data_IF_040602134851
#
_entry.id   IF_040602134851
#
_cell.length_a   1.000
_cell.length_b   1.000
_cell.length_c   1.000
_cell.angle_alpha   90.00
_cell.angle_beta   90.00
_cell.angle_gamma   90.00
#
_symmetry.space_group_name_H-M   'P 1'
#
loop_
_entity.id
_entity.type
_entity.pdbx_description
1 polymer ?
#
# COMPACT_ATOMS: atom_id res chain seq x y z
N UNK A 1 -72.34 -29.98 -33.88
CA UNK A 1 -72.58 -30.95 -32.59
C UNK A 1 -71.57 -30.33 -31.36
N UNK A 2 -72.23 -30.29 -30.95
CA UNK A 2 -71.94 -28.48 -30.21
C UNK A 2 -71.87 -28.01 -28.79
N UNK A 3 -72.61 -26.92 -28.23
CA UNK A 3 -72.64 -26.50 -26.74
C UNK A 3 -71.76 -26.20 -25.84
N UNK A 4 -71.58 -25.58 -25.06
CA UNK A 4 -72.50 -24.32 -24.60
C UNK A 4 -72.02 -24.09 -23.36
N UNK A 5 -71.85 -22.69 -22.26
CA UNK A 5 -73.11 -21.88 -21.31
C UNK A 5 -71.78 -21.16 -20.81
N UNK A 6 -72.14 -19.77 -20.41
CA UNK A 6 -73.41 -18.65 -20.06
C UNK A 6 -73.25 -18.73 -18.67
N UNK A 7 -73.71 -17.48 -18.03
CA UNK A 7 -73.83 -16.92 -16.83
C UNK A 7 -73.26 -16.58 -15.63
N UNK A 8 -73.03 -15.60 -15.01
CA UNK A 8 -74.00 -14.97 -14.73
C UNK A 8 -73.31 -13.36 -14.80
N UNK A 9 -74.28 -12.48 -15.26
CA UNK A 9 -74.38 -10.67 -14.38
C UNK A 9 -74.71 -10.44 -12.94
N UNK A 10 -74.51 -9.62 -12.51
CA UNK A 10 -75.45 -8.65 -11.24
C UNK A 10 -74.82 -7.45 -11.29
N UNK A 11 -75.76 -6.56 -12.22
CA UNK A 11 -76.83 -5.63 -11.97
C UNK A 11 -75.50 -4.70 -10.34
N UNK A 12 -76.05 -3.45 -10.96
CA UNK A 12 -76.64 -2.44 -11.72
C UNK A 12 -76.89 -1.45 -10.71
N UNK A 13 -76.76 -0.21 -10.66
CA UNK A 13 -77.74 1.00 -10.64
C UNK A 13 -77.28 2.34 -11.32
N UNK A 14 -78.05 2.70 -12.23
CA UNK A 14 -78.15 4.13 -12.97
C UNK A 14 -78.23 5.50 -11.64
N UNK A 15 -77.54 6.64 -12.03
CA UNK A 15 -78.65 7.62 -12.39
C UNK A 15 -77.94 8.24 -13.58
N UNK A 16 -78.58 8.77 -14.53
CA UNK A 16 -78.72 9.93 -15.82
C UNK A 16 -79.19 11.11 -14.54
N UNK A 17 -77.90 12.53 -14.94
CA UNK A 17 -79.00 13.68 -15.30
C UNK A 17 -78.19 14.02 -16.48
N UNK A 18 -78.71 14.39 -17.60
CA UNK A 18 -77.97 15.37 -19.11
C UNK A 18 -79.34 16.70 -18.11
N UNK A 19 -78.37 17.69 -18.13
CA UNK A 19 -79.14 19.15 -18.25
C UNK A 19 -77.89 19.79 -18.89
N UNK A 20 -78.17 20.40 -19.53
CA UNK A 20 -77.03 21.17 -20.49
C UNK A 20 -77.06 22.49 -20.51
N UNK A 21 -76.29 23.09 -21.32
CA UNK A 21 -75.65 24.39 -21.36
C UNK A 21 -74.05 24.70 -21.11
N UNK A 22 -73.35 25.73 -21.73
CA UNK A 22 -72.94 25.62 -23.23
C UNK A 22 -71.34 25.70 -22.89
N UNK A 23 -70.40 25.37 -23.81
CA UNK A 23 -69.03 25.81 -24.61
C UNK A 23 -68.71 27.20 -23.84
N UNK A 24 -67.66 27.17 -22.93
CA UNK A 24 -66.72 27.87 -22.84
C UNK A 24 -65.16 27.56 -22.73
N UNK A 25 -64.09 28.04 -23.01
CA UNK A 25 -62.46 27.26 -22.99
C UNK A 25 -62.14 26.95 -21.61
N UNK A 26 -62.04 25.62 -21.23
CA UNK A 26 -60.84 25.06 -20.43
C UNK A 26 -59.73 24.09 -20.89
N UNK A 27 -58.99 25.09 -21.41
CA UNK A 27 -57.24 25.10 -22.00
C UNK A 27 -56.76 24.05 -21.02
N UNK A 28 -56.59 22.45 -21.55
CA UNK A 28 -55.57 21.47 -21.25
C UNK A 28 -54.53 22.25 -21.28
N UNK A 29 -53.92 22.02 -19.99
CA UNK A 29 -52.50 22.40 -19.82
C UNK A 29 -51.36 21.26 -19.61
N UNK A 30 -50.58 20.86 -20.76
CA UNK A 30 -49.66 19.60 -20.21
C UNK A 30 -49.03 19.61 -19.15
N UNK A 31 -49.13 18.46 -17.67
CA UNK A 31 -48.18 18.24 -16.93
C UNK A 31 -47.19 17.86 -17.88
N UNK A 32 -45.82 18.67 -17.41
CA UNK A 32 -44.64 18.25 -17.94
C UNK A 32 -44.03 17.00 -16.62
N UNK A 33 -44.05 16.03 -17.42
CA UNK A 33 -43.36 15.22 -15.95
C UNK A 33 -41.90 15.38 -15.61
N UNK A 34 -42.33 15.75 -14.45
CA UNK A 34 -40.86 15.91 -13.22
C UNK A 34 -39.95 15.13 -13.57
N UNK A 35 -38.53 15.05 -13.75
CA UNK A 35 -37.82 14.01 -14.02
C UNK A 35 -37.72 13.66 -12.30
N UNK A 36 -37.58 11.71 -12.27
CA UNK A 36 -37.23 11.66 -11.04
C UNK A 36 -35.96 11.89 -10.49
N UNK A 37 -36.05 12.64 -9.33
CA UNK A 37 -34.87 13.09 -8.76
C UNK A 37 -34.53 12.11 -7.76
N UNK A 38 -34.15 11.34 -8.23
CA UNK A 38 -32.85 10.06 -7.34
C UNK A 38 -32.19 10.48 -6.13
N UNK A 39 -33.60 10.76 -5.09
CA UNK A 39 -33.08 10.69 -3.70
C UNK A 39 -32.06 9.97 -3.06
N UNK A 40 -30.77 10.69 -3.57
CA UNK A 40 -29.49 10.25 -3.31
C UNK A 40 -28.98 10.46 -1.70
N UNK A 41 -29.34 9.76 -0.76
CA UNK A 41 -29.42 10.03 0.92
C UNK A 41 -27.76 10.01 1.02
N UNK A 42 -27.35 10.59 1.81
CA UNK A 42 -25.51 11.41 1.64
C UNK A 42 -24.71 9.87 2.60
N UNK A 43 -25.59 9.44 3.47
CA UNK A 43 -25.40 8.06 4.25
C UNK A 43 -24.52 6.69 3.19
N UNK A 44 -25.06 6.80 2.54
CA UNK A 44 -25.08 5.94 1.06
C UNK A 44 -24.10 6.22 -0.25
N UNK A 45 -24.29 7.13 -0.46
CA UNK A 45 -23.15 8.24 -1.16
C UNK A 45 -21.93 7.86 -0.41
N UNK A 46 -21.68 8.17 0.97
CA UNK A 46 -20.36 8.37 1.56
C UNK A 46 -19.92 6.82 1.91
N UNK A 47 -20.52 6.08 2.10
CA UNK A 47 -20.35 4.51 2.15
C UNK A 47 -20.05 3.93 1.16
N UNK A 48 -20.59 4.46 0.00
CA UNK A 48 -20.12 3.47 -1.45
C UNK A 48 -18.80 4.78 -1.83
N UNK A 49 -18.51 5.80 -1.78
CA UNK A 49 -17.34 6.29 -1.61
C UNK A 49 -16.07 5.71 -0.60
N UNK A 50 -16.58 5.70 0.13
CA UNK A 50 -14.92 5.37 1.62
C UNK A 50 -15.21 3.48 1.13
N UNK A 51 -16.29 2.56 0.12
CA UNK A 51 -15.65 1.39 -0.13
C UNK A 51 -14.62 0.85 -1.59
N UNK A 52 -15.38 2.34 -2.55
CA UNK A 52 -14.47 2.46 -3.87
C UNK A 52 -13.13 3.19 -3.31
N UNK A 53 -13.04 4.37 -2.21
CA UNK A 53 -11.15 4.46 -1.73
C UNK A 53 -10.81 3.47 -1.29
N UNK A 54 -11.32 2.37 -0.73
CA UNK A 54 -10.58 1.44 0.17
C UNK A 54 -10.48 0.30 -1.10
N UNK A 55 -11.07 -0.10 -1.92
CA UNK A 55 -10.98 -0.99 -2.93
C UNK A 55 -9.48 -0.39 -4.06
N UNK A 56 -9.65 0.89 -4.35
CA UNK A 56 -9.10 1.72 -4.56
C UNK A 56 -7.39 1.65 -4.59
N UNK A 57 -7.22 2.12 -2.55
CA UNK A 57 -6.24 2.10 -1.77
C UNK A 57 -5.44 0.17 -2.17
N UNK A 58 -6.57 -0.67 -1.60
CA UNK A 58 -5.97 -2.34 -1.87
C UNK A 58 -5.47 -2.52 -3.42
N UNK A 59 -6.03 -1.72 -4.19
CA UNK A 59 -5.48 -2.30 -5.41
C UNK A 59 -4.08 -1.54 -5.69
N UNK A 60 -3.92 -0.49 -4.96
CA UNK A 60 -2.80 0.42 -5.08
C UNK A 60 -1.52 -0.06 -4.10
N UNK A 61 -1.99 -0.79 -3.28
CA UNK A 61 -1.09 -1.43 -2.80
C UNK A 61 -0.33 -2.88 -2.96
N UNK A 62 0.47 -2.96 -3.98
CA UNK A 62 1.09 -3.74 -4.92
C UNK A 62 2.53 -4.53 -3.97
N UNK A 63 2.81 -5.60 -3.68
CA UNK A 63 3.50 -6.69 -3.24
C UNK A 63 4.93 -6.03 -3.76
N UNK A 64 5.96 -6.19 -3.25
CA UNK A 64 7.16 -5.13 -3.99
C UNK A 64 8.56 -6.48 -4.80
N UNK A 65 7.51 -7.17 -5.66
CA UNK A 65 7.97 -8.33 -6.93
C UNK A 65 8.27 -7.56 -7.81
N UNK A 66 8.46 -6.53 -8.39
CA UNK A 66 8.47 -6.63 -9.82
C UNK A 66 9.97 -5.23 -9.42
N UNK A 67 10.82 -5.27 -8.41
CA UNK A 67 11.82 -3.99 -8.24
C UNK A 67 12.74 -4.56 -9.24
N UNK A 68 13.36 -2.63 -10.51
CA UNK A 68 14.30 -3.28 -10.69
C UNK A 68 15.81 -2.48 -10.47
N UNK A 69 16.74 -3.12 -11.45
CA UNK A 69 18.19 -2.22 -10.71
C UNK A 69 18.11 -1.25 -11.33
N UNK A 70 18.34 0.40 -10.43
CA UNK A 70 18.71 1.52 -11.05
C UNK A 70 19.79 1.58 -11.15
N UNK A 71 20.53 0.80 -10.53
CA UNK A 71 22.66 1.04 -9.90
C UNK A 71 23.18 -0.12 -10.01
N UNK A 72 23.74 -0.47 -10.84
CA UNK A 72 24.90 -1.21 -10.76
C UNK A 72 26.15 -1.17 -11.21
N UNK A 73 26.86 -0.71 -10.15
CA UNK A 73 28.34 -0.46 -10.79
C UNK A 73 29.19 -1.19 -9.75
N UNK A 74 30.55 -1.77 -11.20
CA UNK A 74 31.24 -2.52 -10.47
C UNK A 74 32.91 -1.97 -10.93
N UNK A 75 33.95 -2.15 -10.27
CA UNK A 75 35.03 -1.20 -10.37
C UNK A 75 36.15 -2.26 -9.66
N UNK A 76 36.65 -3.19 -10.45
CA UNK A 76 37.87 -4.41 -9.92
C UNK A 76 39.16 -4.00 -10.80
N UNK A 77 40.32 -3.14 -10.41
CA UNK A 77 41.18 -2.70 -10.92
C UNK A 77 42.41 -4.16 -11.28
N UNK A 78 42.06 -5.68 -10.44
CA UNK A 78 42.87 -6.50 -10.53
C UNK A 78 44.17 -6.24 -9.85
N UNK A 79 44.19 -5.33 -8.63
CA UNK A 79 45.46 -4.63 -7.71
C UNK A 79 44.62 -5.28 -6.25
N UNK A 80 43.57 -5.92 -6.72
CA UNK A 80 42.77 -6.13 -4.87
C UNK A 80 42.16 -4.90 -4.37
N UNK A 81 42.16 -4.06 -5.31
CA UNK A 81 41.21 -3.20 -4.80
C UNK A 81 39.83 -3.60 -5.86
N UNK A 82 38.67 -3.29 -5.34
CA UNK A 82 37.00 -3.14 -6.04
C UNK A 82 36.36 -2.41 -5.46
N UNK A 83 35.24 -1.65 -5.86
CA UNK A 83 34.03 -0.89 -5.31
C UNK A 83 33.09 -1.97 -6.11
N UNK A 84 32.14 -2.31 -5.27
CA UNK A 84 31.03 -2.22 -6.24
C UNK A 84 30.01 -1.46 -5.35
N UNK A 85 28.98 -1.45 -6.13
CA UNK A 85 27.29 -0.53 -5.75
C UNK A 85 26.46 -1.01 -6.24
N UNK A 86 25.13 -0.74 -5.95
CA UNK A 86 23.82 -1.61 -6.30
C UNK A 86 22.98 -1.09 -5.47
N UNK A 87 21.56 -0.81 -6.59
CA UNK A 87 20.58 -0.05 -6.11
C UNK A 87 19.43 -0.51 -6.88
N UNK A 88 18.04 -0.68 -6.02
CA UNK A 88 17.05 -1.02 -6.51
C UNK A 88 16.21 -0.04 -6.47
N UNK A 89 15.12 -0.05 -7.36
CA UNK A 89 13.62 1.19 -7.32
C UNK A 89 13.11 0.70 -6.51
N UNK A 90 13.26 -0.46 -5.34
CA UNK A 90 12.15 0.32 -4.12
C UNK A 90 13.54 0.43 -3.21
N UNK A 91 14.61 0.73 -3.28
CA UNK A 91 15.22 1.72 -2.30
C UNK A 91 16.12 0.93 -1.58
N UNK A 92 16.31 -0.26 -1.65
CA UNK A 92 17.43 -1.22 -1.48
C UNK A 92 18.68 -1.05 -2.51
N UNK A 93 19.30 -0.71 -1.44
CA UNK A 93 21.26 0.26 -1.67
C UNK A 93 22.45 -0.91 -0.82
N UNK A 94 23.21 -1.41 -1.45
CA UNK A 94 24.26 -2.19 -0.96
C UNK A 94 25.02 -1.44 -1.84
N UNK A 95 26.63 -1.45 -0.37
CA UNK A 95 27.74 -0.69 -1.07
C UNK A 95 29.15 -1.40 -0.42
N UNK A 96 30.16 -1.78 -1.28
CA UNK A 96 30.90 -2.63 -0.33
C UNK A 96 32.30 -2.12 -1.37
N UNK A 97 33.12 -1.59 -0.60
CA UNK A 97 35.11 -1.66 -0.76
C UNK A 97 35.45 -2.50 -0.42
N UNK A 98 36.53 -2.89 -1.29
CA UNK A 98 37.11 -4.04 -0.65
C UNK A 98 39.35 -3.69 -1.39
N UNK A 99 40.21 -3.81 -0.19
CA UNK A 99 41.54 -3.37 -0.30
C UNK A 99 42.33 -4.89 0.08
N UNK A 100 43.48 -4.80 -0.83
CA UNK A 100 44.31 -5.86 0.11
C UNK A 100 44.54 -5.47 1.39
N UNK A 101 44.51 -6.68 2.34
CA UNK A 101 44.95 -6.97 3.77
C UNK A 101 46.77 -7.24 3.95
N UNK A 102 47.25 -7.47 5.17
CA UNK A 102 48.62 -7.31 5.12
C UNK A 102 49.17 -8.80 4.92
N UNK A 103 48.34 -9.70 4.80
CA UNK A 103 48.55 -11.20 4.79
C UNK A 103 48.37 -11.64 3.15
N UNK A 104 47.94 -11.08 2.71
CA UNK A 104 47.71 -11.53 1.31
C UNK A 104 45.41 -11.70 1.49
N UNK A 105 45.18 -11.41 2.53
CA UNK A 105 43.88 -11.56 2.51
C UNK A 105 43.14 -10.37 2.02
N UNK A 106 41.90 -10.18 1.59
CA UNK A 106 40.96 -8.88 1.58
C UNK A 106 40.46 -8.60 2.18
N UNK A 107 40.65 -7.06 3.07
CA UNK A 107 39.91 -6.25 3.65
C UNK A 107 38.06 -5.74 2.48
N UNK A 108 37.35 -5.46 3.81
CA UNK A 108 36.52 -5.21 2.98
C UNK A 108 35.46 -4.37 4.16
N UNK A 109 34.86 -3.30 3.45
CA UNK A 109 33.61 -2.56 4.56
C UNK A 109 32.89 -2.38 3.07
N UNK A 110 31.55 -2.08 3.84
CA UNK A 110 30.71 -1.65 3.57
C UNK A 110 29.41 -1.40 4.04
N UNK A 111 28.16 -0.66 2.98
CA UNK A 111 26.82 -0.73 3.82
C UNK A 111 25.78 -1.52 3.26
N UNK A 112 24.47 -1.86 3.91
CA UNK A 112 23.43 -2.68 3.72
C UNK A 112 22.39 -1.85 3.66
N UNK A 113 21.21 -1.41 3.04
CA UNK A 113 20.05 -0.59 3.54
C UNK A 113 19.30 -1.17 2.66
N UNK A 114 18.16 -1.48 3.26
CA UNK A 114 16.59 -1.64 2.88
C UNK A 114 15.55 -1.31 3.83
N UNK A 115 14.35 -0.73 3.03
CA UNK A 115 13.21 -0.33 3.31
C UNK A 115 12.39 -1.15 4.27
N UNK A 116 12.00 -0.66 5.37
CA UNK A 116 11.10 -1.50 6.11
C UNK A 116 9.60 -1.62 6.08
N UNK A 117 8.84 -2.06 6.53
CA UNK A 117 7.12 -1.93 6.13
C UNK A 117 6.63 -0.79 6.92
N UNK A 118 7.30 -0.58 8.11
CA UNK A 118 7.15 1.09 8.22
C UNK A 118 7.57 2.41 7.73
N UNK A 119 7.94 2.04 6.71
CA UNK A 119 8.84 3.30 5.84
C UNK A 119 10.02 3.43 6.46
N UNK A 120 10.45 3.54 7.19
CA UNK A 120 11.87 3.08 8.00
C UNK A 120 12.93 2.86 7.28
N UNK A 121 14.49 3.20 7.66
CA UNK A 121 15.48 2.35 6.52
C UNK A 121 16.22 1.66 7.65
N UNK A 122 16.37 0.50 7.24
CA UNK A 122 17.29 -0.60 8.09
C UNK A 122 18.73 -0.33 7.77
N UNK A 123 19.41 0.17 8.36
CA UNK A 123 21.04 0.41 7.85
C UNK A 123 21.52 -0.71 8.47
N UNK A 124 22.64 -1.25 7.88
CA UNK A 124 23.99 -1.97 8.20
C UNK A 124 24.99 -1.29 7.65
N UNK A 125 25.65 -1.19 8.57
CA UNK A 125 27.53 -1.28 8.52
C UNK A 125 28.27 -2.43 8.96
N UNK A 126 29.52 -2.61 8.08
CA UNK A 126 29.77 -3.97 8.39
C UNK A 126 31.59 -3.55 8.04
N UNK A 127 31.97 -4.08 8.57
CA UNK A 127 33.92 -4.03 8.00
C UNK A 127 34.55 -5.55 8.34
N UNK A 128 35.40 -6.11 7.43
CA UNK A 128 35.61 -7.35 7.59
C UNK A 128 37.00 -7.27 7.26
N UNK A 129 37.88 -7.60 8.62
CA UNK A 129 39.94 -7.46 8.52
C UNK A 129 39.84 -8.74 9.17
N UNK A 130 40.86 -8.38 9.49
CA UNK A 130 42.30 -9.68 10.32
C UNK A 130 41.27 -9.97 11.62
N UNK A 131 40.79 -8.71 12.55
CA UNK A 131 40.17 -8.84 13.68
C UNK A 131 38.47 -9.86 13.25
N UNK A 132 38.32 -10.32 12.06
CA UNK A 132 36.66 -10.74 11.51
C UNK A 132 35.83 -10.28 11.11
N UNK A 133 34.54 -10.18 10.76
CA UNK A 133 33.75 -10.03 10.80
C UNK A 133 33.10 -8.99 11.63
N UNK A 134 32.25 -7.84 11.76
CA UNK A 134 32.09 -6.95 12.63
C UNK A 134 30.43 -5.88 11.75
N UNK A 135 29.80 -6.29 12.35
CA UNK A 135 28.39 -5.57 11.66
C UNK A 135 27.82 -4.43 12.86
N UNK A 136 27.37 -3.38 12.17
CA UNK A 136 27.00 -2.19 13.09
C UNK A 136 25.37 -1.54 12.77
N UNK A 137 24.41 -2.38 13.42
CA UNK A 137 23.13 -1.23 12.77
C UNK A 137 22.03 -0.93 14.30
N UNK A 138 21.65 -0.11 14.63
CA UNK A 138 20.62 -0.26 15.43
C UNK A 138 19.54 -1.52 15.58
N UNK A 139 19.32 -1.87 14.52
CA UNK A 139 18.51 -3.22 14.27
C UNK A 139 18.98 -4.15 15.51
N UNK A 140 20.46 -4.22 15.66
CA UNK A 140 20.97 -5.13 16.89
C UNK A 140 20.89 -5.20 18.06
N UNK A 141 20.54 -6.02 18.63
CA UNK A 141 20.53 -5.98 20.40
C UNK A 141 21.51 -5.58 20.91
N UNK A 142 20.95 -4.85 21.98
CA UNK A 142 21.56 -4.37 22.44
C UNK A 142 22.69 -5.18 23.46
N UNK A 143 24.21 -4.28 23.94
CA UNK A 143 24.85 -5.34 24.56
C UNK A 143 24.45 -6.02 25.87
N UNK A 144 24.57 -7.36 26.05
CA UNK A 144 23.64 -7.79 27.74
C UNK A 144 25.02 -6.84 28.64
N UNK A 145 23.93 -6.69 29.81
CA UNK A 145 24.64 -5.52 30.83
C UNK A 145 25.87 -6.37 31.36
N UNK A 146 25.63 -7.46 31.89
CA UNK A 146 26.73 -8.18 32.26
C UNK A 146 27.93 -8.44 31.34
N UNK A 147 27.86 -8.00 29.95
CA UNK A 147 29.53 -8.37 28.69
C UNK A 147 29.98 -6.78 29.22
N UNK A 148 28.66 -5.61 29.34
CA UNK A 148 28.73 -4.43 29.34
C UNK A 148 30.33 -3.92 30.77
N UNK A 149 29.39 -4.78 32.19
CA UNK A 149 30.51 -5.24 32.99
C UNK A 149 31.69 -5.16 32.72
N UNK A 150 31.68 -6.77 32.00
CA UNK A 150 32.83 -7.33 31.98
C UNK A 150 34.02 -6.02 31.28
N UNK A 151 33.63 -5.73 30.34
CA UNK A 151 34.38 -4.43 29.66
C UNK A 151 34.65 -3.26 30.28
N UNK A 152 33.93 -2.96 30.90
CA UNK A 152 34.31 -1.37 32.30
C UNK A 152 35.42 -2.00 33.08
N UNK A 153 34.91 -3.52 33.74
CA UNK A 153 36.38 -3.59 34.61
C UNK A 153 37.83 -4.07 33.86
N UNK A 154 37.38 -4.51 33.23
CA UNK A 154 38.62 -4.78 32.48
C UNK A 154 39.15 -3.45 31.50
N UNK A 155 38.56 -2.08 31.06
CA UNK A 155 38.62 -1.15 30.76
C UNK A 155 39.66 -0.45 32.49
N UNK A 156 39.06 -0.37 33.52
CA UNK A 156 39.64 -0.04 34.82
C UNK A 156 40.61 -0.23 35.59
N UNK A 157 41.16 -1.85 34.95
CA UNK A 157 42.33 -2.67 35.35
C UNK A 157 43.43 -1.80 33.88
N UNK A 158 43.28 -1.92 32.80
CA UNK A 158 44.12 -1.26 31.54
C UNK A 158 44.22 0.60 32.27
N UNK A 159 43.64 1.02 32.71
CA UNK A 159 43.96 2.65 33.19
C UNK A 159 44.96 2.95 34.48
N UNK A 160 44.73 1.63 35.53
CA UNK A 160 45.64 1.39 36.55
C UNK A 160 46.66 0.93 36.27
N UNK A 161 47.42 0.71 35.07
CA UNK A 161 48.70 0.20 34.70
C UNK A 161 49.50 2.01 34.38
#
# INVERSE_FOLDING_TARGET
MPAYSDKTRKTGSHRYVSSGCPELECVYKPVVGQPETSSHDPHTDNMKLVVLACLLAVAAARPDKDATIVTDERNDQGDGNFYYRFETSNGIQKEKTGTPGIEGQSNYVGSFQFPLDDGTLATFTFEADENGYRVNSPLLPPIPEYVQRQIDFANSQGKRR
#
